data_IF_986912065604
#
_entry.id   IF_986912065604
#
_cell.length_a   1.000
_cell.length_b   1.000
_cell.length_c   1.000
_cell.angle_alpha   90.00
_cell.angle_beta   90.00
_cell.angle_gamma   90.00
#
_symmetry.space_group_name_H-M   'P 1'
#
loop_
_entity.id
_entity.type
_entity.pdbx_description
1 polymer ?
#
# COMPACT_ATOMS: atom_id res chain seq x y z
N UNK A 1 -6.90 4.78 19.01
CA UNK A 1 -6.41 4.60 17.65
C UNK A 1 -5.74 3.37 17.53
N UNK A 2 -6.15 2.11 17.32
CA UNK A 2 -5.70 0.43 17.13
C UNK A 2 -3.91 1.22 16.72
N UNK A 3 -3.05 1.00 17.37
CA UNK A 3 -2.02 1.16 16.34
C UNK A 3 -1.82 -0.34 15.34
N UNK A 4 -1.93 0.10 14.08
CA UNK A 4 -0.74 -0.61 13.56
C UNK A 4 -1.90 -1.23 11.91
N UNK A 5 -3.34 -0.95 11.97
CA UNK A 5 -3.78 -1.26 10.94
C UNK A 5 -3.40 -0.25 9.55
N UNK A 6 -3.63 -0.64 7.99
CA UNK A 6 -3.66 -0.58 6.77
C UNK A 6 -4.79 0.51 6.64
N UNK A 7 -4.57 2.02 6.32
CA UNK A 7 -5.68 2.45 6.11
C UNK A 7 -5.47 3.18 4.16
N UNK A 8 -6.27 2.96 3.67
CA UNK A 8 -6.26 3.27 1.95
C UNK A 8 -7.84 3.97 1.67
N UNK A 9 -7.17 4.76 0.40
CA UNK A 9 -8.69 5.72 -0.32
C UNK A 9 -10.04 5.02 -0.39
N UNK A 10 -9.69 3.41 -0.72
CA UNK A 10 -10.97 2.73 -0.94
C UNK A 10 -11.57 2.30 -0.01
N UNK A 11 -10.74 2.53 1.08
CA UNK A 11 -11.88 2.58 2.55
C UNK A 11 -13.03 3.52 2.52
N UNK A 12 -12.54 4.88 2.24
CA UNK A 12 -13.08 5.88 2.48
C UNK A 12 -14.56 6.47 1.25
N UNK A 13 -15.33 5.57 1.23
CA UNK A 13 -16.42 5.37 0.35
C UNK A 13 -17.25 6.58 0.59
N UNK A 14 -17.35 7.57 0.83
CA UNK A 14 -18.29 8.84 1.06
C UNK A 14 -18.16 9.46 -0.19
N UNK A 15 -19.35 9.54 -0.99
CA UNK A 15 -19.37 10.20 -2.40
C UNK A 15 -19.93 11.70 -2.53
N UNK A 16 -19.85 12.36 -1.03
CA UNK A 16 -19.70 13.44 -0.85
C UNK A 16 -18.45 14.01 -0.77
N UNK A 17 -17.42 13.21 -0.27
CA UNK A 17 -16.32 13.87 -0.12
C UNK A 17 -15.32 13.58 -1.67
N UNK A 18 -14.80 14.70 -1.49
CA UNK A 18 -13.62 14.65 -3.03
C UNK A 18 -12.70 13.82 -2.89
N UNK A 19 -12.13 12.67 -3.85
CA UNK A 19 -10.83 12.13 -3.24
C UNK A 19 -9.87 12.78 -2.44
N UNK A 20 -9.37 13.82 -2.79
CA UNK A 20 -8.17 14.54 -2.64
C UNK A 20 -7.91 14.89 -1.36
N UNK A 21 -9.32 15.02 -0.43
CA UNK A 21 -9.51 15.64 0.70
C UNK A 21 -9.19 14.45 1.58
N UNK A 22 -9.69 13.15 1.16
CA UNK A 22 -9.45 11.56 1.73
C UNK A 22 -7.83 11.38 1.46
N UNK A 23 -7.48 11.57 0.81
CA UNK A 23 -5.73 11.40 0.85
C UNK A 23 -5.23 12.95 1.78
N UNK A 24 -5.62 14.11 1.69
CA UNK A 24 -5.01 14.65 3.18
C UNK A 24 -5.25 14.08 4.10
N UNK A 25 -6.78 13.83 4.68
CA UNK A 25 -6.75 13.25 5.69
C UNK A 25 -6.10 12.31 6.53
N UNK A 26 -6.09 10.98 5.53
CA UNK A 26 -4.93 9.57 5.55
C UNK A 26 -3.61 10.17 5.46
N UNK A 27 -3.07 11.18 5.01
CA UNK A 27 -1.74 11.70 5.68
C UNK A 27 -1.23 12.05 6.68
N UNK A 28 -2.57 13.33 7.36
CA UNK A 28 -2.37 13.54 8.05
C UNK A 28 -2.30 12.45 9.23
N UNK A 29 -3.26 11.63 9.57
CA UNK A 29 -3.62 10.61 10.44
C UNK A 29 -2.24 9.79 10.48
N UNK A 30 -1.89 9.28 9.77
CA UNK A 30 -0.88 8.29 9.53
C UNK A 30 0.06 8.63 9.09
N UNK A 31 1.52 7.77 9.78
CA UNK A 31 2.52 7.96 10.47
C UNK A 31 3.94 7.60 9.11
N UNK A 32 2.90 6.34 8.28
CA UNK A 32 3.38 5.57 7.82
C UNK A 32 2.96 5.55 6.52
N UNK A 33 3.56 5.43 5.36
CA UNK A 33 3.02 5.70 3.96
C UNK A 33 3.70 4.55 3.19
N UNK A 34 3.19 3.89 2.19
CA UNK A 34 3.76 2.94 0.86
C UNK A 34 3.03 3.61 -0.29
N UNK A 35 3.99 3.78 -0.63
CA UNK A 35 3.83 4.55 -2.37
C UNK A 35 4.45 3.55 -3.32
N UNK A 36 3.60 3.05 -4.45
CA UNK A 36 3.74 1.93 -5.45
C UNK A 36 3.79 3.27 -6.96
N UNK A 37 4.84 3.71 -7.53
CA UNK A 37 4.81 4.51 -8.59
C UNK A 37 4.96 3.73 -9.96
N UNK A 38 4.99 2.47 -10.10
CA UNK A 38 4.69 1.68 -10.95
C UNK A 38 3.74 2.09 -12.37
N UNK A 39 2.82 2.57 -12.06
CA UNK A 39 1.74 2.71 -12.67
C UNK A 39 1.44 4.16 -13.58
N UNK A 40 2.70 4.14 -14.50
CA UNK A 40 2.75 5.60 -15.20
C UNK A 40 2.77 5.07 -16.58
N UNK A 41 2.95 3.94 -17.14
CA UNK A 41 2.08 3.31 -18.66
C UNK A 41 1.54 4.36 -19.32
N UNK A 42 1.63 4.24 -20.48
CA UNK A 42 0.59 5.10 -21.19
C UNK A 42 0.06 4.51 -22.09
N UNK A 43 0.52 3.06 -22.49
CA UNK A 43 -0.30 1.72 -23.08
C UNK A 43 -1.67 1.37 -21.91
N UNK A 44 -2.86 1.12 -22.80
CA UNK A 44 -3.84 0.33 -22.59
C UNK A 44 -4.75 1.97 -21.62
N UNK A 45 -3.91 3.02 -21.33
CA UNK A 45 -4.69 4.07 -21.36
C UNK A 45 -5.73 4.97 -22.13
N UNK A 46 -7.11 5.29 -21.71
CA UNK A 46 -8.03 5.35 -22.98
C UNK A 46 -8.01 6.99 -23.66
N UNK A 47 -7.16 8.11 -23.03
CA UNK A 47 -6.62 9.03 -23.47
C UNK A 47 -5.29 8.99 -24.39
N UNK A 48 -4.71 7.42 -23.66
CA UNK A 48 -3.27 8.02 -24.18
C UNK A 48 -2.32 8.95 -23.28
N UNK A 49 -3.06 9.14 -21.65
CA UNK A 49 -2.00 9.54 -21.36
C UNK A 49 -1.46 8.85 -19.94
N UNK A 50 -0.92 8.97 -19.04
CA UNK A 50 0.09 8.56 -17.94
C UNK A 50 -0.95 8.61 -16.60
N UNK A 51 -1.68 8.32 -15.61
CA UNK A 51 -1.77 8.73 -15.12
C UNK A 51 -0.88 8.79 -13.60
N UNK A 52 -0.71 10.00 -13.39
CA UNK A 52 0.20 10.63 -11.88
C UNK A 52 -0.84 10.11 -10.50
N UNK A 53 -1.78 9.77 -10.51
CA UNK A 53 -2.21 10.20 -9.09
C UNK A 53 -0.92 9.60 -8.05
N UNK A 54 -0.30 8.52 -8.27
CA UNK A 54 0.43 7.55 -7.30
C UNK A 54 2.06 8.95 -6.89
N UNK A 55 2.40 9.24 -8.11
CA UNK A 55 3.36 10.59 -8.32
C UNK A 55 2.92 11.43 -7.34
N UNK A 56 1.33 12.18 -7.67
CA UNK A 56 1.14 13.48 -7.15
C UNK A 56 0.60 12.92 -5.39
N UNK A 57 0.59 12.20 -4.62
CA UNK A 57 -0.17 11.73 -3.53
C UNK A 57 1.33 11.23 -3.17
N UNK A 58 2.52 11.48 -3.56
CA UNK A 58 3.96 10.96 -3.14
C UNK A 58 4.55 12.17 -2.94
N UNK A 59 4.21 13.16 -3.73
CA UNK A 59 4.77 14.50 -3.76
C UNK A 59 3.92 15.26 -2.36
N UNK A 60 2.73 15.11 -2.45
CA UNK A 60 1.78 15.35 -1.40
C UNK A 60 2.32 15.30 0.04
N UNK A 61 2.60 14.05 0.15
CA UNK A 61 3.01 12.88 1.47
C UNK A 61 4.63 13.83 1.96
N UNK A 62 5.44 14.14 0.57
CA UNK A 62 6.54 14.63 1.02
C UNK A 62 6.87 15.85 1.45
N UNK A 63 5.35 16.53 0.85
CA UNK A 63 6.08 17.93 1.22
C UNK A 63 5.26 18.03 2.61
N UNK A 64 4.05 17.15 3.14
CA UNK A 64 3.71 17.03 4.45
C UNK A 64 4.62 16.74 5.41
N UNK A 65 5.68 15.91 5.17
CA UNK A 65 7.05 15.33 6.03
C UNK A 65 7.71 16.74 5.94
N UNK A 66 8.00 17.27 4.97
CA UNK A 66 9.17 18.56 5.40
C UNK A 66 8.79 19.89 5.69
N UNK A 67 7.53 19.79 5.49
CA UNK A 67 6.46 21.76 6.21
C UNK A 67 5.32 21.37 7.06
N UNK A 68 5.15 20.07 7.18
CA UNK A 68 4.19 19.69 8.64
C UNK A 68 4.43 19.67 9.38
N UNK A 69 4.84 21.10 10.51
CA UNK A 69 4.62 20.86 12.03
C UNK A 69 5.47 19.86 12.28
N UNK A 70 5.11 18.81 13.26
CA UNK A 70 5.86 17.87 14.05
C UNK A 70 6.03 16.71 13.55
N UNK A 71 6.09 16.89 12.53
CA UNK A 71 6.33 15.71 10.81
C UNK A 71 7.18 14.88 10.95
N UNK A 72 8.57 15.01 11.39
CA UNK A 72 9.79 14.51 11.78
C UNK A 72 9.62 12.84 12.30
N UNK A 73 8.00 12.18 12.48
CA UNK A 73 8.11 11.16 12.84
C UNK A 73 7.08 10.13 11.72
N UNK A 74 7.41 11.03 10.24
CA UNK A 74 6.68 10.40 8.80
C UNK A 74 7.72 9.90 8.16
N UNK A 75 7.54 8.31 7.65
CA UNK A 75 8.28 7.71 7.22
C UNK A 75 7.46 6.77 5.76
N UNK A 76 7.91 6.89 4.47
CA UNK A 76 7.61 6.48 3.38
C UNK A 76 8.79 4.91 2.89
N UNK A 77 7.57 4.00 2.61
CA UNK A 77 8.45 3.23 1.41
C UNK A 77 7.94 3.68 -0.08
N UNK A 78 8.83 3.37 -1.07
CA UNK A 78 8.61 3.80 -2.33
C UNK A 78 9.10 2.61 -3.01
N UNK A 79 7.75 2.29 -3.86
CA UNK A 79 8.27 1.51 -4.52
C UNK A 79 8.03 1.57 -6.42
N UNK A 80 8.99 0.92 -7.04
CA UNK A 80 8.83 0.63 -8.29
C UNK A 80 8.90 -0.82 -8.82
N UNK A 81 8.32 -0.74 -10.35
CA UNK A 81 8.32 -2.13 -11.21
C UNK A 81 9.75 -2.19 -11.57
N UNK A 82 10.23 -1.17 -12.07
CA UNK A 82 11.65 -1.57 -12.37
C UNK A 82 12.79 -0.70 -11.33
N UNK A 83 14.12 -0.97 -11.68
CA UNK A 83 15.28 -0.41 -11.47
C UNK A 83 15.24 1.38 -11.72
N UNK A 84 15.24 2.55 -11.42
CA UNK A 84 15.68 3.49 -11.68
C UNK A 84 14.80 4.39 -13.06
N UNK A 85 13.73 3.41 -13.45
CA UNK A 85 12.63 3.88 -13.80
C UNK A 85 12.05 5.38 -13.94
N UNK A 86 11.81 5.37 -12.74
CA UNK A 86 11.69 7.17 -11.95
C UNK A 86 12.34 7.97 -12.23
N UNK A 87 13.68 8.21 -12.57
CA UNK A 87 14.62 8.93 -13.14
C UNK A 87 14.15 9.46 -14.65
N UNK A 88 13.29 8.53 -15.17
CA UNK A 88 12.77 9.37 -16.44
C UNK A 88 11.21 10.06 -16.56
N UNK A 89 10.57 10.42 -15.32
CA UNK A 89 9.07 11.00 -15.46
C UNK A 89 9.41 11.72 -13.65
N UNK A 90 10.69 11.54 -12.84
CA UNK A 90 10.29 11.81 -11.58
C UNK A 90 11.36 12.11 -10.93
N UNK A 91 12.67 12.36 -11.53
CA UNK A 91 14.19 12.63 -10.92
C UNK A 91 14.55 12.81 -10.10
N UNK A 92 13.79 14.15 -9.69
CA UNK A 92 14.37 14.66 -8.40
C UNK A 92 13.98 13.79 -7.00
N UNK A 93 13.11 12.53 -6.90
CA UNK A 93 12.99 11.46 -5.57
C UNK A 93 14.25 10.92 -5.74
N UNK A 94 15.51 10.95 -6.45
CA UNK A 94 16.89 10.50 -6.82
C UNK A 94 17.10 10.60 -4.77
N UNK A 95 18.23 9.49 -4.74
CA UNK A 95 19.18 9.51 -3.83
C UNK A 95 18.17 8.67 -2.39
N UNK A 96 17.08 8.14 -2.93
CA UNK A 96 15.85 7.48 -2.19
C UNK A 96 16.21 6.29 -2.28
N UNK A 97 16.23 5.37 -1.63
CA UNK A 97 16.19 3.91 -1.55
C UNK A 97 15.16 3.12 -2.03
N UNK A 98 15.06 3.56 -3.24
CA UNK A 98 13.32 2.92 -3.87
C UNK A 98 13.72 1.78 -4.48
N UNK A 99 12.38 0.63 -4.01
CA UNK A 99 12.81 -0.74 -4.50
C UNK A 99 11.97 -0.96 -5.27
N UNK A 100 12.58 -1.51 -6.15
CA UNK A 100 12.44 -2.25 -7.28
C UNK A 100 11.56 -3.74 -6.93
N UNK A 101 10.36 -3.75 -7.38
CA UNK A 101 9.43 -5.19 -7.18
C UNK A 101 9.25 -5.97 -8.22
N UNK A 102 9.88 -5.80 -9.77
CA UNK A 102 9.69 -6.53 -11.12
C UNK A 102 8.30 -7.14 -10.82
N UNK A 103 7.31 -6.20 -10.65
CA UNK A 103 5.57 -6.81 -10.87
C UNK A 103 5.74 -8.32 -10.47
N UNK A 104 6.66 -8.49 -8.75
CA UNK A 104 5.97 -9.67 -8.27
C UNK A 104 5.73 -9.88 -6.92
N UNK A 105 4.34 -9.59 -6.38
CA UNK A 105 3.70 -9.48 -5.66
C UNK A 105 4.99 -10.18 -4.03
N UNK A 106 5.76 -11.38 -4.57
CA UNK A 106 6.36 -11.86 -3.36
C UNK A 106 7.99 -10.93 -2.73
N UNK A 107 8.05 -9.76 -3.95
CA UNK A 107 9.08 -9.40 -3.68
C UNK A 107 8.62 -7.78 -3.15
N UNK A 108 7.51 -8.07 -3.68
CA UNK A 108 6.90 -6.28 -2.74
C UNK A 108 6.06 -6.91 -1.48
N UNK A 109 6.17 -7.77 -1.16
CA UNK A 109 5.46 -8.49 0.26
C UNK A 109 6.86 -8.25 1.20
N UNK A 110 7.41 -8.92 0.30
CA UNK A 110 9.41 -8.28 1.53
C UNK A 110 9.63 -7.28 1.43
N UNK A 111 9.73 -6.60 0.67
CA UNK A 111 9.71 -5.12 0.86
C UNK A 111 9.16 -4.24 1.55
N UNK A 112 7.83 -4.62 2.12
CA UNK A 112 6.92 -3.60 2.44
C UNK A 112 7.51 -4.68 4.35
N UNK A 113 7.52 -5.84 4.12
CA UNK A 113 7.87 -6.73 5.95
C UNK A 113 9.03 -5.79 6.21
N UNK A 114 10.33 -5.94 5.41
CA UNK A 114 11.13 -5.12 5.37
C UNK A 114 11.94 -3.79 6.45
N UNK A 115 10.87 -2.89 5.43
CA UNK A 115 10.42 -1.54 5.56
C UNK A 115 9.57 -1.30 6.98
N UNK A 116 8.82 -2.54 7.38
CA UNK A 116 7.94 -2.13 8.53
C UNK A 116 9.05 -2.21 9.88
N UNK A 117 9.65 -4.00 9.79
CA UNK A 117 10.60 -4.27 10.71
C UNK A 117 11.59 -3.51 11.08
N UNK A 118 12.14 -2.48 10.03
CA UNK A 118 13.34 -1.45 10.14
C UNK A 118 12.75 -0.37 11.28
N UNK A 119 11.17 -0.14 11.45
CA UNK A 119 10.84 1.10 12.33
C UNK A 119 11.38 0.31 13.95
N UNK A 120 11.67 1.51 14.92
CA UNK A 120 12.21 1.75 16.13
C UNK A 120 10.87 0.82 16.70
N UNK A 121 11.08 0.34 17.93
CA UNK A 121 9.61 -0.70 18.36
C UNK A 121 9.03 -1.56 18.24
N UNK A 122 9.03 -2.13 17.07
CA UNK A 122 8.07 -3.09 16.62
C UNK A 122 8.55 -4.82 17.07
N UNK A 123 7.63 -5.20 17.16
CA UNK A 123 7.76 -6.74 17.43
C UNK A 123 8.14 -7.24 16.69
N UNK A 124 8.99 -8.97 16.34
CA UNK A 124 9.66 -8.96 15.46
C UNK A 124 8.13 -9.64 14.11
N UNK A 125 8.35 -9.45 13.08
CA UNK A 125 7.39 -9.78 11.81
C UNK A 125 8.35 -11.00 11.67
N UNK A 126 7.36 -11.58 10.79
CA UNK A 126 7.43 -12.92 9.95
C UNK A 126 7.92 -12.60 8.93
N UNK A 127 9.20 -13.52 8.92
CA UNK A 127 10.03 -13.27 7.11
C UNK A 127 9.04 -12.84 6.18
N UNK A 128 9.25 -12.52 5.05
CA UNK A 128 9.29 -12.45 4.00
C UNK A 128 8.24 -13.93 3.11
N UNK A 129 9.35 -15.10 3.40
CA UNK A 129 8.77 -16.25 2.85
C UNK A 129 7.63 -16.98 3.52
N UNK A 130 7.56 -16.61 5.15
CA UNK A 130 6.29 -17.19 5.24
C UNK A 130 4.83 -16.11 5.49
N UNK A 131 5.67 -15.05 5.20
CA UNK A 131 4.07 -13.99 4.49
C UNK A 131 3.08 -14.18 3.16
N UNK A 132 4.46 -14.67 2.31
CA UNK A 132 3.99 -14.99 0.84
C UNK A 132 3.54 -16.37 0.68
N UNK A 133 3.79 -17.22 1.93
CA UNK A 133 2.97 -18.50 2.01
C UNK A 133 1.34 -18.12 1.92
N UNK A 134 1.72 -17.28 3.59
CA UNK A 134 0.28 -17.14 4.50
C UNK A 134 -0.77 -16.65 3.06
N UNK A 135 -0.15 -15.90 2.46
CA UNK A 135 -0.80 -14.89 1.16
C UNK A 135 -0.93 -16.00 0.48
N UNK A 136 -0.50 -16.90 -0.26
CA UNK A 136 -0.66 -17.85 -1.22
C UNK A 136 -2.07 -18.94 -0.75
N UNK A 137 -1.50 -19.44 1.00
CA UNK A 137 -2.71 -20.11 1.43
C UNK A 137 -4.33 -19.55 1.45
N UNK A 138 -4.06 -18.38 1.88
CA UNK A 138 -5.20 -17.23 2.39
C UNK A 138 -6.30 -16.83 0.19
N UNK A 139 -5.19 -16.59 -0.62
CA UNK A 139 -5.53 -17.00 -1.60
C UNK A 139 -6.70 -17.79 -2.62
N UNK A 140 -5.86 -19.15 -2.19
CA UNK A 140 -6.62 -20.69 -2.23
C UNK A 140 -7.83 -20.76 -1.62
N UNK A 141 -8.30 -20.11 -0.11
CA UNK A 141 -9.09 -20.22 0.56
C UNK A 141 -9.94 -19.52 0.39
N UNK A 142 -9.82 -18.62 0.06
CA UNK A 142 -10.69 -17.10 -0.08
C UNK A 142 -11.77 -17.81 -0.97
N UNK A 143 -12.40 -17.71 -2.13
CA UNK A 143 -13.51 -18.42 -2.24
C UNK A 143 -14.91 -18.99 -1.24
N UNK A 144 -13.81 -19.79 -0.60
CA UNK A 144 -14.77 -20.38 0.32
C UNK A 144 -15.38 -20.29 1.47
N UNK A 145 -13.85 -19.48 2.32
CA UNK A 145 -14.15 -18.28 3.39
C UNK A 145 -15.26 -17.07 2.65
N UNK A 146 -14.93 -16.61 1.66
CA UNK A 146 -15.82 -15.96 1.35
C UNK A 146 -17.51 -16.33 1.61
N UNK A 147 -17.66 -17.35 0.49
CA UNK A 147 -18.90 -18.01 0.82
C UNK A 147 -19.66 -18.37 1.82
N UNK A 148 -18.74 -18.85 3.18
CA UNK A 148 -19.33 -19.56 4.01
C UNK A 148 -19.36 -17.91 5.01
N UNK A 149 -18.82 -16.94 4.74
CA UNK A 149 -18.52 -15.31 5.48
C UNK A 149 -20.46 -14.90 4.24
N UNK A 150 -21.19 -15.63 3.49
CA UNK A 150 -22.16 -15.09 2.58
C UNK A 150 -22.54 -13.97 1.34
N UNK A 151 -21.06 -13.64 1.24
CA UNK A 151 -20.34 -13.02 0.45
C UNK A 151 -19.93 -13.56 -0.97
N UNK A 152 -19.99 -12.94 -1.88
CA UNK A 152 -19.86 -13.02 -3.62
C UNK A 152 -18.10 -13.32 -3.51
N UNK A 153 -17.61 -14.19 -3.82
CA UNK A 153 -15.61 -14.00 -4.11
C UNK A 153 -15.26 -12.75 -4.91
N UNK A 154 -16.54 -12.76 -5.91
CA UNK A 154 -15.41 -11.90 -7.04
C UNK A 154 -16.23 -10.53 -6.72
N UNK A 155 -17.28 -10.30 -5.91
CA UNK A 155 -17.72 -8.72 -5.72
C UNK A 155 -17.11 -7.84 -4.16
N UNK A 156 -16.17 -8.95 -3.88
CA UNK A 156 -15.49 -8.23 -2.54
C UNK A 156 -15.11 -6.87 -2.38
N UNK A 157 -15.55 -5.82 -1.45
CA UNK A 157 -14.95 -4.69 -1.40
C UNK A 157 -13.90 -4.91 -0.55
N UNK A 158 -12.85 -3.45 -0.23
CA UNK A 158 -11.65 -3.40 0.59
C UNK A 158 -12.36 -4.30 2.14
N UNK A 159 -13.28 -3.97 2.37
CA UNK A 159 -13.63 -4.12 3.90
C UNK A 159 -13.75 -5.61 3.92
N UNK A 160 -14.49 -6.42 3.31
CA UNK A 160 -14.80 -7.45 3.19
C UNK A 160 -13.65 -8.25 3.14
N UNK A 161 -12.64 -7.66 2.37
CA UNK A 161 -11.60 -8.42 1.71
C UNK A 161 -10.15 -8.40 2.93
N UNK A 162 -10.84 -7.21 3.99
CA UNK A 162 -9.31 -6.82 5.27
C UNK A 162 -10.04 -7.39 6.39
N UNK A 163 -11.45 -7.85 6.39
CA UNK A 163 -12.05 -8.24 7.51
C UNK A 163 -12.06 -9.86 7.64
N UNK A 164 -11.77 -10.29 6.28
CA UNK A 164 -11.61 -12.27 5.80
C UNK A 164 -10.35 -12.50 6.06
N UNK A 165 -9.20 -11.61 5.78
CA UNK A 165 -7.87 -11.88 5.85
C UNK A 165 -7.57 -11.75 7.60
N UNK A 166 -8.13 -10.19 8.22
CA UNK A 166 -7.95 -10.65 9.46
C UNK A 166 -8.67 -11.94 10.28
N UNK A 167 -9.71 -12.46 10.16
CA UNK A 167 -10.20 -13.95 10.56
C UNK A 167 -9.29 -14.79 10.12
N UNK A 168 -8.95 -15.18 9.13
CA UNK A 168 -8.00 -15.82 8.66
C UNK A 168 -6.76 -15.99 9.27
N UNK A 169 -6.51 -15.06 9.52
CA UNK A 169 -4.77 -14.90 10.16
C UNK A 169 -4.85 -15.43 12.25
N UNK A 170 -6.38 -14.85 12.59
CA UNK A 170 -6.52 -15.64 13.48
C UNK A 170 -6.45 -17.02 13.80
N UNK A 171 -7.34 -17.67 13.41
CA UNK A 171 -7.03 -19.12 12.98
C UNK A 171 -6.50 -19.65 12.64
N UNK A 172 -4.98 -18.66 12.04
CA UNK A 172 -4.09 -19.68 11.11
C UNK A 172 -2.38 -19.07 12.54
N UNK A 173 -2.71 -18.54 13.24
CA UNK A 173 -1.41 -17.76 14.52
C UNK A 173 -1.74 -18.21 15.31
#
# INVERSE_FOLDING_TARGET
MKHGVPRCTLELTDAAEVRIQNIYRLIAECNHSIHDISRTEVHDQPYQLPRFNMPLELGIFLGAKRFGGPSSRKRCLIMDRAPYRYKRFISDIGGRDIKAHDRSPAKAIRHVRDWLQSAPGKTAIPGGKKIWKDYQQFRRELPVIAEEAQLDPSQLTLLDYLQLVINWLKEHR
#
